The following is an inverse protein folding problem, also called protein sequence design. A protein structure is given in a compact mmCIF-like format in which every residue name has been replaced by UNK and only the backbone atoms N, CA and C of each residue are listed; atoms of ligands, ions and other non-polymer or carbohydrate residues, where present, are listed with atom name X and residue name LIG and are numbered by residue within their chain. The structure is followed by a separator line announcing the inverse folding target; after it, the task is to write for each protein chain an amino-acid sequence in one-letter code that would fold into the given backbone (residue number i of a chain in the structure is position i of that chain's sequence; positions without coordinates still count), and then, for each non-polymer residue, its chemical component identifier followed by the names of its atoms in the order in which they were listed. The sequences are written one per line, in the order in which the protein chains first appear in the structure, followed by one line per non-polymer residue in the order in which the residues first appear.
data_IF_495289397914
#
_entry.id   IF_495289397914
#
_cell.length_a   1.000
_cell.length_b   1.000
_cell.length_c   1.000
_cell.angle_alpha   90.00
_cell.angle_beta   90.00
_cell.angle_gamma   90.00
#
_symmetry.space_group_name_H-M   'P 1'
#
loop_
_entity.id
_entity.type
_entity.pdbx_description
1 polymer ?
#
# COMPACT_ATOMS: atom_id res chain seq x y z
N UNK A 1 -18.37 -19.85 -17.61
CA UNK A 1 -16.99 -20.00 -16.86
C UNK A 1 -16.16 -19.21 -16.50
N UNK A 2 -15.56 -19.04 -18.01
CA UNK A 2 -14.54 -17.42 -17.96
C UNK A 2 -15.09 -16.40 -17.37
N UNK A 3 -15.85 -16.14 -17.51
CA UNK A 3 -16.31 -14.28 -17.06
C UNK A 3 -16.69 -14.81 -15.00
N UNK A 4 -16.99 -16.02 -14.89
CA UNK A 4 -16.74 -16.52 -13.33
C UNK A 4 -15.28 -16.33 -12.77
N UNK A 5 -14.71 -17.15 -13.52
CA UNK A 5 -13.05 -17.07 -13.04
C UNK A 5 -12.50 -15.59 -12.91
N UNK A 6 -12.70 -14.74 -13.81
CA UNK A 6 -12.25 -13.51 -13.82
C UNK A 6 -12.64 -12.43 -12.52
N UNK A 7 -14.07 -12.92 -12.23
CA UNK A 7 -14.34 -12.08 -11.32
C UNK A 7 -14.02 -12.40 -9.73
N UNK A 8 -13.52 -13.76 -10.06
CA UNK A 8 -13.22 -14.40 -8.91
C UNK A 8 -11.54 -13.92 -8.25
N UNK A 9 -10.59 -13.87 -9.39
CA UNK A 9 -9.48 -13.64 -9.80
C UNK A 9 -9.64 -12.31 -8.97
N UNK A 10 -10.09 -11.13 -9.85
CA UNK A 10 -10.36 -10.17 -9.19
C UNK A 10 -10.80 -10.11 -7.63
N UNK A 11 -11.83 -10.61 -6.91
CA UNK A 11 -11.78 -10.62 -5.65
C UNK A 11 -11.24 -11.25 -4.99
N UNK A 12 -9.90 -11.93 -5.13
CA UNK A 12 -9.08 -12.68 -4.22
C UNK A 12 -8.13 -11.50 -4.15
N UNK A 13 -7.62 -10.79 -5.30
CA UNK A 13 -6.99 -9.82 -5.79
C UNK A 13 -7.17 -8.74 -4.89
N UNK A 14 -8.19 -8.29 -4.83
CA UNK A 14 -8.73 -7.42 -3.78
C UNK A 14 -8.44 -7.72 -2.03
N UNK A 15 -8.84 -8.91 -2.40
CA UNK A 15 -8.81 -9.50 -0.77
C UNK A 15 -7.14 -9.28 -0.12
N UNK A 16 -6.22 -10.19 -0.99
CA UNK A 16 -5.31 -9.47 -0.78
C UNK A 16 -4.52 -8.53 -0.63
N UNK A 17 -4.68 -7.44 -0.86
CA UNK A 17 -4.50 -6.16 -0.89
C UNK A 17 -5.30 -5.60 0.05
N UNK A 18 -6.02 -5.96 0.29
CA UNK A 18 -6.94 -5.71 1.84
C UNK A 18 -6.15 -6.13 3.14
N UNK A 19 -5.55 -7.20 3.03
CA UNK A 19 -4.99 -7.63 4.60
C UNK A 19 -3.53 -7.33 4.16
N UNK A 20 -2.75 -7.16 3.48
CA UNK A 20 -1.26 -6.79 3.46
C UNK A 20 -1.67 -5.00 3.82
N UNK A 21 -2.70 -4.14 3.43
CA UNK A 21 -2.83 -3.10 3.98
C UNK A 21 -3.14 -3.24 5.74
N UNK A 22 -3.78 -3.89 6.00
CA UNK A 22 -4.53 -4.33 7.77
C UNK A 22 -3.25 -4.87 8.18
N UNK A 23 -2.11 -5.43 7.75
CA UNK A 23 -0.79 -5.74 8.26
C UNK A 23 0.22 -4.29 8.73
N UNK A 24 0.31 -3.37 7.17
CA UNK A 24 0.16 -2.28 7.52
C UNK A 24 -0.18 -1.46 8.64
N UNK A 25 -0.92 -1.44 8.67
CA UNK A 25 -2.33 -0.93 9.74
C UNK A 25 -1.87 -1.16 10.96
N UNK A 26 -1.41 -2.71 11.41
CA UNK A 26 -0.90 -2.93 12.73
C UNK A 26 0.36 -2.08 13.28
N UNK A 27 1.11 -2.71 11.77
CA UNK A 27 2.48 -2.00 12.35
C UNK A 27 2.86 -0.76 12.23
N UNK A 28 1.79 0.33 11.75
CA UNK A 28 2.19 1.00 12.74
C UNK A 28 1.19 2.38 13.19
N UNK A 29 -0.05 1.59 13.46
CA UNK A 29 -0.83 2.15 14.18
C UNK A 29 -1.95 2.98 13.62
N UNK A 30 -2.94 3.16 13.67
CA UNK A 30 -4.01 4.30 13.18
C UNK A 30 -3.49 5.01 12.43
N UNK A 31 -3.96 6.03 11.23
CA UNK A 31 -3.27 7.09 10.50
C UNK A 31 -3.67 7.80 11.89
N UNK A 32 -2.84 8.79 12.25
CA UNK A 32 -3.06 9.97 13.73
C UNK A 32 -2.60 9.37 14.80
N UNK A 33 -1.93 8.08 14.65
CA UNK A 33 -2.30 7.65 16.07
C UNK A 33 -0.91 8.37 16.76
N UNK A 34 -0.39 9.00 18.09
CA UNK A 34 0.50 9.23 18.94
C UNK A 34 0.73 8.12 19.99
N UNK A 35 0.38 6.98 19.36
CA UNK A 35 0.86 5.49 20.28
C UNK A 35 2.30 5.40 19.63
N UNK A 36 3.50 5.83 20.75
CA UNK A 36 4.93 5.24 20.97
C UNK A 36 5.01 3.47 20.86
N UNK A 37 3.95 3.18 20.91
CA UNK A 37 3.98 1.39 21.02
C UNK A 37 3.67 0.90 19.98
N UNK A 38 3.38 1.54 18.44
CA UNK A 38 3.06 0.90 17.29
C UNK A 38 5.16 0.35 16.77
N UNK A 39 4.68 -1.16 16.71
CA UNK A 39 5.96 -1.58 16.18
C UNK A 39 7.22 -0.26 14.89
N UNK A 40 6.16 0.49 13.95
CA UNK A 40 7.27 1.08 12.92
C UNK A 40 7.01 2.29 13.34
N UNK A 41 6.58 2.88 14.75
CA UNK A 41 6.09 4.25 14.84
C UNK A 41 7.21 5.09 14.63
N UNK A 42 8.81 5.05 14.77
CA UNK A 42 9.90 5.90 14.37
C UNK A 42 9.99 6.34 13.28
N UNK A 43 9.58 5.53 12.25
CA UNK A 43 9.40 5.60 10.74
C UNK A 43 7.78 6.31 10.35
N UNK A 44 7.21 7.12 11.24
CA UNK A 44 5.72 7.69 10.83
C UNK A 44 6.35 9.14 10.68
N UNK A 45 5.93 10.25 9.37
CA UNK A 45 5.94 11.36 8.87
C UNK A 45 4.74 11.85 9.51
N UNK A 46 4.38 12.78 10.74
CA UNK A 46 3.77 12.77 10.74
C UNK A 46 3.50 14.23 10.84
N UNK A 47 2.64 14.64 9.63
CA UNK A 47 2.15 16.21 8.98
C UNK A 47 1.43 17.04 10.12
N UNK A 48 1.12 15.33 11.00
CA UNK A 48 0.14 16.60 12.12
C UNK A 48 0.62 16.82 13.52
N UNK A 49 1.73 16.73 13.83
CA UNK A 49 1.94 17.39 14.98
C UNK A 49 2.44 18.60 15.75
N UNK A 50 0.84 18.81 15.58
CA UNK A 50 0.85 20.16 16.17
C UNK A 50 0.80 21.52 15.13
N UNK A 51 0.85 21.14 13.71
CA UNK A 51 0.60 21.89 12.58
C UNK A 51 -0.72 21.30 12.10
N UNK A 52 -1.10 22.47 10.97
CA UNK A 52 -2.51 21.62 10.49
C UNK A 52 -1.69 20.67 9.67
N UNK A 53 -2.39 19.62 8.84
CA UNK A 53 -2.35 17.97 8.03
C UNK A 53 -1.84 19.20 6.78
N UNK A 54 -0.91 18.77 6.26
CA UNK A 54 -0.43 18.83 4.99
C UNK A 54 -0.81 18.13 4.03
N UNK A 55 -0.76 18.83 2.36
CA UNK A 55 -0.95 17.55 1.77
C UNK A 55 0.49 17.40 1.03
N UNK A 56 0.49 16.15 0.43
CA UNK A 56 1.81 15.56 -0.08
C UNK A 56 2.62 16.12 -0.76
N UNK A 57 3.76 15.92 -0.60
CA UNK A 57 4.79 17.04 -1.36
C UNK A 57 5.96 16.66 -1.41
N UNK A 58 7.25 16.92 -1.92
CA UNK A 58 8.55 16.54 -1.94
C UNK A 58 8.85 16.62 -0.57
N UNK A 59 9.03 17.33 -0.24
CA UNK A 59 9.51 17.34 1.24
C UNK A 59 9.10 15.86 1.86
N UNK A 60 8.13 15.37 1.82
CA UNK A 60 7.63 13.94 2.78
C UNK A 60 8.66 12.80 1.95
N UNK A 61 9.03 13.08 0.72
CA UNK A 61 9.86 12.00 0.36
C UNK A 61 11.34 11.87 0.81
N UNK A 62 11.73 13.40 0.94
CA UNK A 62 12.95 13.68 1.53
C UNK A 62 13.19 13.43 2.98
N UNK A 63 11.86 13.96 3.37
CA UNK A 63 11.90 13.17 5.10
C UNK A 63 11.89 11.80 5.27
N UNK A 64 11.10 11.28 4.54
CA UNK A 64 10.99 9.57 4.49
C UNK A 64 12.88 8.74 4.06
N UNK A 65 13.24 9.80 3.01
CA UNK A 65 14.77 9.36 3.04
C UNK A 65 15.78 9.36 4.10
N UNK A 66 15.55 10.43 4.43
CA UNK A 66 16.30 11.24 6.02
C UNK A 66 15.86 10.12 7.13
N UNK A 67 14.56 9.45 7.70
CA UNK A 67 14.75 8.41 8.15
C UNK A 67 14.72 7.04 8.20
N UNK A 68 15.49 6.60 6.76
CA UNK A 68 16.20 5.44 6.28
C UNK A 68 17.52 5.97 6.61
N UNK A 69 17.96 7.30 6.74
CA UNK A 69 19.47 7.27 6.51
C UNK A 69 20.09 6.85 5.34
N UNK A 70 21.34 6.12 5.40
CA UNK A 70 22.21 5.29 4.48
C UNK A 70 21.39 4.53 3.52
N UNK A 71 19.98 3.85 4.32
CA UNK A 71 18.96 2.73 3.01
C UNK A 71 17.72 4.15 2.57
N UNK A 72 17.44 5.25 2.80
CA UNK A 72 17.22 6.16 1.86
C UNK A 72 16.57 6.00 0.18
N UNK A 73 18.07 5.76 -0.31
CA UNK A 73 18.23 5.65 -2.00
C UNK A 73 17.21 4.43 -2.15
N UNK A 74 17.12 3.01 -1.08
CA UNK A 74 16.57 2.03 -1.93
C UNK A 74 14.93 1.80 -1.70
N UNK A 75 14.76 3.55 -1.76
CA UNK A 75 13.04 3.45 -1.87
C UNK A 75 12.59 3.64 -3.24
N UNK A 76 11.71 2.50 -3.51
CA UNK A 76 11.01 2.66 -4.99
C UNK A 76 9.77 2.55 -5.67
N UNK A 77 8.79 2.66 -4.45
CA UNK A 77 7.23 2.51 -4.44
C UNK A 77 7.08 3.49 -3.34
N UNK A 78 5.74 3.89 -4.27
CA UNK A 78 5.06 4.67 -3.00
C UNK A 78 3.21 4.45 -3.03
N UNK A 79 3.06 4.11 -2.05
CA UNK A 79 1.41 3.54 -2.02
C UNK A 79 0.51 4.38 -1.56
N UNK A 80 -0.67 5.05 -2.28
CA UNK A 80 -1.86 6.53 -1.48
C UNK A 80 -2.91 6.22 -1.90
N UNK A 81 -3.75 6.98 -1.66
CA UNK A 81 -4.87 7.11 -1.81
C UNK A 81 -5.19 7.54 -2.90
N UNK A 82 -6.61 7.39 -3.98
CA UNK A 82 -6.55 8.27 -5.44
C UNK A 82 -6.95 9.41 -5.03
N UNK A 83 -7.51 10.01 -4.06
CA UNK A 83 -7.54 11.37 -3.77
C UNK A 83 -6.33 11.97 -3.29
N UNK A 84 -5.47 11.94 -2.94
CA UNK A 84 -4.29 12.66 -2.67
C UNK A 84 -3.24 12.05 -4.07
N UNK A 85 -3.55 10.79 -4.76
CA UNK A 85 -2.88 10.79 -6.18
C UNK A 85 -3.33 12.27 -7.33
N UNK A 86 -4.78 12.12 -7.31
CA UNK A 86 -5.08 13.11 -7.98
C UNK A 86 -4.72 14.79 -7.09
N UNK A 87 -4.92 14.95 -6.20
CA UNK A 87 -4.61 16.05 -5.69
C UNK A 87 -2.97 16.27 -6.21
N UNK A 88 -2.08 15.42 -6.39
CA UNK A 88 -0.64 15.60 -6.98
C UNK A 88 -0.79 15.63 -8.63
N UNK A 89 -1.79 15.22 -9.25
CA UNK A 89 -1.81 15.36 -10.96
C UNK A 89 -2.14 16.43 -10.88
N UNK A 90 -3.50 17.12 -10.24
CA UNK A 90 -3.95 18.50 -10.44
C UNK A 90 -2.76 19.39 -10.13
N UNK A 91 -1.94 19.03 -9.30
CA UNK A 91 -0.54 20.11 -8.90
C UNK A 91 0.56 19.75 -10.18
N UNK A 92 0.21 18.97 -11.12
CA UNK A 92 1.56 18.46 -12.15
C UNK A 92 2.51 18.21 -11.48
N UNK A 93 2.96 17.67 -10.31
CA UNK A 93 3.84 17.06 -9.72
C UNK A 93 4.04 15.33 -9.79
N UNK A 94 3.42 14.65 -10.70
CA UNK A 94 3.35 13.22 -10.93
C UNK A 94 3.79 13.34 -12.57
N UNK A 95 5.28 12.80 -12.83
CA UNK A 95 6.01 12.23 -13.67
C UNK A 95 5.39 10.91 -14.70
N UNK A 96 5.32 11.33 -15.73
CA UNK A 96 4.36 9.72 -16.24
C UNK A 96 6.15 8.83 -17.35
N UNK A 97 6.47 7.67 -16.60
CA UNK A 97 7.34 7.12 -17.51
C UNK A 97 6.98 6.29 -18.40
N UNK A 98 7.14 6.65 -19.40
CA UNK A 98 6.51 5.58 -20.67
C UNK A 98 7.00 4.81 -20.19
N UNK A 99 6.37 3.00 -20.14
CA UNK A 99 6.92 1.92 -20.40
C UNK A 99 7.80 1.49 -21.85
N UNK A 100 9.02 1.09 -21.79
CA UNK A 100 10.18 1.36 -22.61
C UNK A 100 9.97 0.25 -23.68
N UNK A 101 9.71 0.80 -25.01
CA UNK A 101 9.66 -0.12 -26.41
C UNK A 101 10.83 -0.83 -26.26
N UNK A 102 10.89 -2.01 -26.85
CA UNK A 102 12.67 -2.73 -26.58
C UNK A 102 13.54 -2.28 -27.24
N UNK A 103 13.50 -1.18 -27.84
CA UNK A 103 14.33 -0.27 -29.07
C UNK A 103 15.05 0.81 -27.74
N UNK A 104 15.03 0.83 -26.72
CA UNK A 104 15.69 2.07 -25.60
C UNK A 104 15.82 3.29 -25.70
N UNK A 105 14.71 3.40 -26.50
CA UNK A 105 14.57 5.22 -26.32
C UNK A 105 13.60 5.42 -25.07
N UNK A 106 14.16 5.72 -24.20
CA UNK A 106 13.59 6.69 -23.18
C UNK A 106 13.06 8.00 -23.61
N UNK A 107 12.04 8.13 -23.54
CA UNK A 107 11.05 9.07 -24.17
C UNK A 107 10.59 9.40 -22.47
N UNK A 108 11.36 10.20 -21.92
CA UNK A 108 11.20 11.22 -20.43
C UNK A 108 10.27 12.29 -20.79
N UNK A 109 8.93 12.49 -21.04
CA UNK A 109 7.98 13.32 -21.20
C UNK A 109 7.94 14.02 -19.85
N UNK A 110 8.99 15.73 -20.17
CA UNK A 110 9.32 15.94 -19.19
C UNK A 110 7.85 17.20 -19.29
N UNK A 111 7.36 17.10 -18.02
CA UNK A 111 6.05 18.26 -18.17
C UNK A 111 4.63 17.39 -18.51
N UNK A 112 4.26 16.74 -17.22
CA UNK A 112 3.21 15.81 -17.25
C UNK A 112 1.89 16.42 -17.86
N UNK A 113 1.62 15.79 -19.45
CA UNK A 113 0.22 16.32 -19.45
C UNK A 113 -0.76 15.67 -19.47
N UNK A 114 -1.79 16.40 -18.76
CA UNK A 114 -2.95 15.54 -18.49
C UNK A 114 -3.52 14.85 -19.37
N UNK A 115 -3.37 14.72 -20.44
CA UNK A 115 -3.95 13.59 -21.13
C UNK A 115 -2.96 12.22 -21.15
N UNK A 116 -1.58 12.46 -20.59
CA UNK A 116 -0.65 10.67 -20.22
C UNK A 116 -1.49 10.27 -18.66
N UNK A 117 -2.15 11.11 -18.41
CA UNK A 117 -2.00 10.69 -16.88
C UNK A 117 -3.50 9.61 -17.31
N UNK A 118 -3.79 9.68 -18.00
CA UNK A 118 -5.50 8.72 -18.65
C UNK A 118 -4.94 7.28 -19.89
N UNK A 119 -3.61 7.85 -20.15
CA UNK A 119 -3.27 6.40 -20.90
C UNK A 119 -2.98 5.63 -20.12
N UNK A 120 -3.62 4.20 -20.83
CA UNK A 120 -3.15 2.94 -20.31
C UNK A 120 -1.71 2.69 -20.04
N UNK A 121 -0.86 3.22 -21.28
CA UNK A 121 0.78 2.40 -21.23
C UNK A 121 1.65 3.62 -20.43
N UNK A 122 1.60 4.01 -19.74
CA UNK A 122 2.49 5.27 -18.97
C UNK A 122 2.27 4.58 -17.16
N UNK A 123 3.79 4.59 -16.57
CA UNK A 123 3.80 4.44 -14.70
C UNK A 123 3.66 5.78 -14.52
N UNK A 124 3.16 6.15 -13.74
CA UNK A 124 3.01 7.21 -13.11
C UNK A 124 4.10 6.85 -11.80
N UNK A 125 4.85 7.94 -11.86
CA UNK A 125 5.73 8.23 -10.86
C UNK A 125 5.64 9.32 -10.10
N UNK A 126 6.72 9.88 -8.91
CA UNK A 126 6.39 10.48 -8.35
C UNK A 126 7.88 11.19 -7.06
N UNK A 127 8.17 11.91 -7.48
CA UNK A 127 10.22 12.34 -7.72
C UNK A 127 10.93 10.48 -7.84
N UNK A 128 10.64 10.42 -8.84
CA UNK A 128 11.06 8.83 -9.12
C UNK A 128 10.65 7.36 -8.06
N UNK A 129 9.78 7.60 -7.77
CA UNK A 129 9.09 6.24 -7.36
C UNK A 129 8.05 5.86 -8.18
N UNK A 130 7.96 4.60 -8.11
CA UNK A 130 6.53 4.26 -8.29
C UNK A 130 5.30 4.42 -7.90
N UNK A 131 4.56 5.16 -8.48
CA UNK A 131 3.02 5.55 -7.75
C UNK A 131 2.18 4.04 -7.53
N UNK A 132 1.91 3.78 -6.94
CA UNK A 132 0.63 2.25 -6.71
C UNK A 132 -0.58 2.94 -5.59
N UNK A 133 -2.04 3.53 -6.25
CA UNK A 133 -3.04 3.94 -6.27
C UNK A 133 -4.01 2.84 -5.51
N UNK A 134 -4.06 3.24 -4.28
CA UNK A 134 -5.42 1.98 -3.93
C UNK A 134 -6.29 2.80 -2.59
N UNK A 135 -7.23 2.46 -2.89
CA UNK A 135 -8.49 3.31 -1.88
C UNK A 135 -8.83 2.47 -0.65
N UNK A 136 -8.09 1.37 -0.41
CA UNK A 136 -8.17 0.70 0.81
C UNK A 136 -7.09 0.83 1.58
N UNK A 137 -6.50 1.68 1.41
CA UNK A 137 -5.50 2.67 2.18
C UNK A 137 -6.03 3.15 3.26
N UNK A 138 -5.28 3.10 4.21
CA UNK A 138 -5.92 3.59 5.75
C UNK A 138 -5.89 5.05 5.95
N UNK A 139 -7.53 5.42 6.45
CA UNK A 139 -7.62 7.20 6.24
C UNK A 139 -8.25 7.05 8.08
N UNK A 140 -8.33 8.33 8.36
CA UNK A 140 -8.66 8.96 9.60
C UNK A 140 -9.26 10.00 9.37
N UNK A 141 -10.84 10.12 9.84
CA UNK A 141 -11.32 11.71 10.04
C UNK A 141 -12.56 11.38 8.82
N UNK A 142 -13.12 12.67 8.32
CA UNK A 142 -14.07 12.45 7.34
C UNK A 142 -14.31 14.21 7.10
N UNK A 143 -14.91 14.35 5.82
CA UNK A 143 -14.56 15.41 4.82
C UNK A 143 -13.35 16.27 4.74
N UNK A 144 -12.80 17.24 4.77
CA UNK A 144 -11.79 18.15 4.40
C UNK A 144 -11.02 17.93 5.47
N UNK A 145 -11.45 16.91 6.78
CA UNK A 145 -10.58 16.60 7.71
C UNK A 145 -9.68 15.47 7.73
N UNK A 146 -10.41 14.74 6.31
CA UNK A 146 -9.55 13.59 5.91
C UNK A 146 -8.27 13.63 5.93
N UNK A 147 -7.59 12.61 6.94
CA UNK A 147 -6.26 12.37 6.74
C UNK A 147 -6.17 10.90 6.03
N UNK A 148 -4.34 10.65 5.27
CA UNK A 148 -4.54 9.55 4.24
C UNK A 148 -3.49 9.11 5.04
N UNK A 149 -3.08 7.63 4.89
CA UNK A 149 -2.23 7.31 5.12
C UNK A 149 -1.47 6.99 3.85
N UNK A 150 -0.02 7.35 3.47
CA UNK A 150 0.88 7.24 2.09
C UNK A 150 2.12 6.46 2.61
N UNK A 151 2.62 5.09 2.10
CA UNK A 151 3.29 4.46 2.53
C UNK A 151 4.59 4.37 1.33
N UNK A 152 5.60 4.67 1.71
CA UNK A 152 6.81 4.48 1.28
C UNK A 152 7.45 3.08 1.09
N UNK A 153 7.96 2.40 0.29
CA UNK A 153 8.63 1.10 0.23
C UNK A 153 9.51 1.17 -0.38
N UNK A 154 11.01 0.26 0.40
CA UNK A 154 11.98 -0.50 -0.45
C UNK A 154 11.58 -1.63 -0.97
N UNK A 155 12.48 -2.42 -2.03
CA UNK A 155 12.43 -3.43 -2.73
C UNK A 155 12.58 -4.42 -1.62
N UNK A 156 11.89 -5.73 -1.03
CA UNK A 156 11.77 -6.61 -0.42
C UNK A 156 11.29 -6.04 1.04
N UNK A 157 10.63 -5.04 0.85
CA UNK A 157 10.28 -4.83 2.57
C UNK A 157 9.26 -5.36 2.86
N UNK A 158 8.51 -6.38 1.91
CA UNK A 158 7.42 -6.78 2.31
C UNK A 158 7.39 -8.64 2.07
N UNK A 159 7.11 -9.26 2.87
CA UNK A 159 7.89 -10.61 2.34
C UNK A 159 6.79 -11.18 2.03
N UNK A 160 6.02 -12.56 1.42
CA UNK A 160 4.82 -13.07 0.50
C UNK A 160 5.38 -14.61 0.46
N UNK A 161 4.33 -15.00 1.02
CA UNK A 161 4.67 -16.62 1.37
C UNK A 161 3.14 -17.34 0.69
N UNK A 162 3.46 -18.21 -0.24
CA UNK A 162 1.51 -19.44 0.06
C UNK A 162 2.14 -20.56 0.37
N UNK A 163 1.36 -20.90 1.31
CA UNK A 163 1.26 -22.41 1.49
C UNK A 163 0.51 -23.54 0.27
N UNK A 164 -0.66 -23.02 0.09
CA UNK A 164 -1.52 -23.58 -0.76
C UNK A 164 -1.72 -22.67 -1.68
N UNK A 165 -1.52 -22.97 -3.43
CA UNK A 165 -1.98 -22.04 -4.27
C UNK A 165 -3.53 -22.23 -4.61
N UNK A 166 -4.15 -21.34 -5.56
CA UNK A 166 -5.15 -21.38 -5.90
C UNK A 166 -5.85 -22.95 -5.94
N UNK A 167 -7.17 -23.24 -5.15
CA UNK A 167 -7.42 -24.78 -5.75
C UNK A 167 -8.57 -24.35 -5.54
N UNK A 168 -9.72 -25.01 -6.87
CA UNK A 168 -10.71 -24.55 -7.31
C UNK A 168 -11.53 -26.27 -7.47
N UNK A 169 -12.72 -26.56 -6.41
CA UNK A 169 -13.05 -27.77 -6.73
C UNK A 169 -14.67 -27.25 -7.03
N UNK A 170 -15.30 -28.16 -7.71
CA UNK A 170 -16.41 -27.77 -8.28
C UNK A 170 -17.57 -28.71 -8.11
N UNK A 171 -18.86 -28.98 -7.44
CA UNK A 171 -19.60 -29.94 -7.18
C UNK A 171 -20.98 -29.41 -7.40
N UNK A 172 -21.62 -30.65 -8.06
CA UNK A 172 -23.16 -30.34 -8.53
C UNK A 172 -24.75 -31.47 -7.50
N UNK A 173 -24.95 -30.74 -7.36
CA UNK A 173 -25.96 -31.34 -6.55
C UNK A 173 -27.63 -31.24 -7.30
N UNK A 174 -27.57 -32.65 -7.55
CA UNK A 174 -28.19 -33.06 -8.98
C UNK A 174 -29.61 -32.76 -7.86
N UNK A 175 -30.18 -33.11 -6.70
CA UNK A 175 -31.33 -32.83 -6.10
C UNK A 175 -32.04 -31.18 -6.19
N UNK A 176 -30.71 -30.41 -5.63
CA UNK A 176 -31.15 -29.04 -5.61
C UNK A 176 -30.84 -28.35 -6.75
N UNK A 177 -30.38 -29.01 -7.84
CA UNK A 177 -29.99 -28.61 -9.31
C UNK A 177 -29.49 -27.26 -9.20
N UNK A 178 -28.69 -27.53 -7.87
CA UNK A 178 -27.44 -25.74 -8.15
C UNK A 178 -26.30 -26.44 -8.19
N UNK A 179 -25.33 -25.79 -8.51
CA UNK A 179 -23.72 -25.46 -8.72
C UNK A 179 -22.89 -25.18 -7.52
N UNK A 180 -22.24 -25.73 -7.24
CA UNK A 180 -21.25 -25.24 -5.89
C UNK A 180 -19.70 -25.22 -6.36
N UNK A 181 -19.11 -24.08 -6.19
CA UNK A 181 -17.95 -23.77 -6.07
C UNK A 181 -16.91 -23.62 -4.73
N UNK A 182 -15.70 -24.68 -4.44
CA UNK A 182 -15.41 -24.21 -3.30
C UNK A 182 -13.87 -23.66 -3.94
N UNK A 183 -13.09 -22.57 -3.43
CA UNK A 183 -12.40 -21.93 -3.22
C UNK A 183 -11.01 -21.92 -2.17
N UNK A 184 -10.10 -22.38 -2.33
CA UNK A 184 -9.21 -22.75 -1.25
C UNK A 184 -7.95 -21.84 -1.61
N UNK A 185 -7.36 -21.27 -0.54
CA UNK A 185 -5.75 -20.59 -1.10
C UNK A 185 -5.71 -19.96 0.61
N UNK A 186 -4.35 -20.71 0.71
CA UNK A 186 -3.18 -20.17 1.89
C UNK A 186 -2.13 -19.33 1.73
N UNK A 187 -2.46 -18.13 2.28
CA UNK A 187 -1.29 -17.31 1.49
C UNK A 187 -0.87 -16.60 2.90
N UNK A 188 0.67 -15.89 3.26
CA UNK A 188 0.68 -15.02 4.02
C UNK A 188 1.38 -13.71 3.98
N UNK A 189 0.92 -12.35 4.14
CA UNK A 189 1.49 -10.94 4.05
C UNK A 189 3.05 -10.80 5.38
N UNK A 190 4.33 -10.43 5.42
CA UNK A 190 4.67 -9.94 6.40
C UNK A 190 5.68 -9.13 6.36
N UNK A 191 5.52 -7.97 6.79
CA UNK A 191 6.40 -6.92 6.93
C UNK A 191 7.11 -7.24 7.61
N UNK A 192 8.85 -6.87 6.65
CA UNK A 192 10.12 -7.30 7.09
C UNK A 192 10.49 -6.92 8.49
N UNK A 193 11.11 -6.99 9.26
CA UNK A 193 11.56 -6.23 10.76
C UNK A 193 10.41 -6.48 11.60
N UNK A 194 9.39 -6.65 11.19
CA UNK A 194 8.29 -6.72 12.41
C UNK A 194 8.31 -8.56 12.78
N UNK A 195 7.64 -8.49 14.40
CA UNK A 195 7.31 -9.93 14.87
C UNK A 195 5.82 -10.25 15.11
N UNK A 196 5.05 -11.14 14.47
CA UNK A 196 3.95 -11.12 15.25
C UNK A 196 3.94 -11.86 16.44
N UNK A 197 3.27 -11.32 17.45
CA UNK A 197 3.35 -11.58 18.69
C UNK A 197 2.32 -12.73 19.36
N UNK A 198 0.72 -13.30 18.60
CA UNK A 198 -0.39 -13.99 18.66
C UNK A 198 0.28 -15.35 18.07
N UNK A 199 -0.63 -16.44 18.94
CA UNK A 199 -0.03 -17.80 18.56
C UNK A 199 -1.00 -18.31 17.19
N UNK A 200 -2.41 -17.20 16.80
CA UNK A 200 -2.84 -17.76 16.43
C UNK A 200 -2.68 -17.98 14.73
N UNK A 201 -3.10 -18.97 13.62
CA UNK A 201 -2.48 -19.88 12.67
C UNK A 201 -3.49 -19.27 11.49
N UNK A 202 -4.20 -18.45 11.88
CA UNK A 202 -5.23 -17.82 11.42
C UNK A 202 -6.16 -16.63 11.86
N UNK A 203 -4.88 -15.40 11.49
CA UNK A 203 -5.64 -14.77 12.14
C UNK A 203 -6.47 -13.17 11.50
N UNK A 204 -7.46 -13.10 11.65
CA UNK A 204 -8.91 -11.90 11.35
C UNK A 204 -8.41 -10.64 11.04
N UNK A 205 -8.57 -9.90 9.65
CA UNK A 205 -8.33 -8.32 9.86
C UNK A 205 -8.21 -7.43 11.51
N UNK A 206 -9.04 -7.57 11.89
CA UNK A 206 -8.82 -7.06 12.75
C UNK A 206 -8.01 -7.22 13.77
N UNK A 207 -7.55 -8.36 14.23
CA UNK A 207 -6.27 -9.10 14.75
C UNK A 207 -4.91 -8.33 14.26
N UNK A 208 -4.99 -8.72 12.77
CA UNK A 208 -3.98 -8.17 11.77
C UNK A 208 -3.44 -6.33 12.06
N UNK A 209 -4.81 -5.63 11.89
CA UNK A 209 -4.80 -4.19 12.58
C UNK A 209 -4.60 -4.15 14.12
N UNK A 210 -4.47 -5.04 14.96
CA UNK A 210 -4.08 -4.58 16.54
C UNK A 210 -2.70 -4.77 16.27
N UNK A 211 -2.41 -3.24 16.83
CA UNK A 211 -0.95 -2.79 17.09
C UNK A 211 -0.47 -3.70 18.40
N UNK A 212 -0.64 -4.31 19.12
CA UNK A 212 -0.10 -5.17 20.07
C UNK A 212 -0.27 -5.92 19.56
N UNK A 213 -0.50 -6.70 18.54
CA UNK A 213 -0.22 -8.10 18.01
C UNK A 213 1.16 -7.98 17.29
N UNK A 214 1.62 -6.93 16.87
CA UNK A 214 3.09 -6.65 16.09
C UNK A 214 4.13 -6.29 16.99
N UNK A 215 5.59 -6.51 17.07
CA UNK A 215 6.62 -5.89 18.15
C UNK A 215 7.69 -6.15 16.42
N UNK A 216 8.68 -4.79 16.88
CA UNK A 216 9.98 -4.73 15.88
C UNK A 216 11.20 -5.18 16.60
N UNK A 217 11.67 -6.35 15.02
CA UNK A 217 13.01 -7.19 15.74
C UNK A 217 14.58 -6.16 14.96
N UNK A 218 13.96 -5.61 14.13
CA UNK A 218 15.32 -4.82 13.10
C UNK A 218 15.19 -3.49 13.68
N UNK A 219 16.60 -2.79 13.49
CA UNK A 219 16.71 -1.45 13.86
C UNK A 219 15.44 -0.74 12.67
N UNK A 220 15.66 0.26 13.06
CA UNK A 220 14.60 1.69 12.49
C UNK A 220 14.99 1.70 10.81
N UNK A 221 16.64 2.03 10.91
CA UNK A 221 17.11 1.69 9.26
C UNK A 221 16.67 0.91 8.10
N UNK A 222 17.04 -0.63 8.73
CA UNK A 222 16.61 -1.55 8.04
C UNK A 222 15.04 -2.21 7.81
N UNK A 223 14.04 -1.24 8.54
CA UNK A 223 12.63 -1.45 8.39
C UNK A 223 12.14 -1.90 7.03
N UNK A 224 12.32 -1.00 6.05
CA UNK A 224 11.96 -0.57 4.59
C UNK A 224 11.04 0.07 4.00
N UNK A 225 10.23 0.67 5.17
CA UNK A 225 8.86 0.92 5.07
C UNK A 225 8.69 2.00 5.80
N UNK A 226 8.11 3.60 5.41
CA UNK A 226 7.80 4.55 5.96
C UNK A 226 6.95 5.27 5.79
N UNK A 227 6.11 5.75 6.88
CA UNK A 227 4.28 6.08 6.42
C UNK A 227 4.49 7.21 6.55
N UNK A 228 3.91 8.07 5.94
CA UNK A 228 3.47 9.49 5.76
C UNK A 228 2.19 10.06 6.06
N UNK A 229 1.24 10.57 7.01
CA UNK A 229 0.20 11.36 7.44
C UNK A 229 -0.10 12.45 6.96
N UNK A 230 -0.88 12.81 5.31
CA UNK A 230 -1.11 13.79 4.55
C UNK A 230 -2.52 14.11 5.13
N UNK A 231 -3.07 15.25 3.72
CA UNK A 231 -4.23 15.79 3.49
C UNK A 231 -4.55 15.54 2.14
N UNK A 232 -5.69 15.63 1.83
CA UNK A 232 -5.99 15.93 0.42
C UNK A 232 -6.78 17.39 0.09
N UNK A 233 -6.28 18.07 -1.00
CA UNK A 233 -7.02 19.99 -1.27
C UNK A 233 -8.44 19.06 -2.12
N UNK A 234 -8.62 17.92 -2.27
CA UNK A 234 -9.99 17.38 -3.10
C UNK A 234 -10.66 16.78 -2.52
N UNK A 235 -10.82 17.41 -0.83
CA UNK A 235 -11.99 16.80 0.05
C UNK A 235 -13.12 18.18 0.63
#
# INVERSE_FOLDING_TARGET
MAAIGAKIADYIAHQRQKDLLSCLAGVFGTVHTTSSSAAFFPLTIDGASGDSPTALSPRHVAEAKALLGDQGEKLTAICMHSKVYYDLVERRAVDYVLATDSNGGSATASGGSIAQAFGNTTVPTFMGLRVIVSDDVNTNGSGASTEYATYFFTEGAIGSGEQLGLQTETDRDILAKSDAMSIDLHYVYHPIGAKWAVTDANPTRAQLQTVGNWSKVFETKNLGIVRATNVSNMD
#
